data_IF_847886595723
#
_entry.id   IF_847886595723
#
_cell.length_a   1.000
_cell.length_b   1.000
_cell.length_c   1.000
_cell.angle_alpha   90.00
_cell.angle_beta   90.00
_cell.angle_gamma   90.00
#
_symmetry.space_group_name_H-M   'P 1'
#
loop_
_entity.id
_entity.type
_entity.pdbx_description
1 polymer ?
#
# COMPACT_ATOMS: atom_id res chain seq x y z
N UNK A 1 6.93 -28.60 -11.37
CA UNK A 1 7.66 -27.33 -10.38
C UNK A 1 7.48 -27.60 -8.76
N UNK A 2 9.16 -27.45 -8.80
CA UNK A 2 9.34 -27.75 -7.20
C UNK A 2 9.15 -26.19 -6.70
N UNK A 3 7.84 -26.37 -5.89
CA UNK A 3 7.94 -24.83 -5.14
C UNK A 3 8.80 -24.07 -4.38
N UNK A 4 9.95 -24.44 -4.26
CA UNK A 4 11.23 -24.61 -3.39
C UNK A 4 10.52 -24.08 -2.03
N UNK A 5 9.83 -24.78 -1.38
CA UNK A 5 8.92 -25.26 0.23
C UNK A 5 8.04 -23.56 0.30
N UNK A 6 7.27 -22.76 -1.08
CA UNK A 6 6.33 -22.13 -0.79
C UNK A 6 4.85 -22.45 -1.23
N UNK A 7 4.15 -21.92 0.10
CA UNK A 7 2.54 -22.41 -0.06
C UNK A 7 1.58 -20.87 -0.30
N UNK A 8 0.28 -21.64 -0.91
CA UNK A 8 -0.22 -20.21 -0.97
C UNK A 8 -0.87 -19.83 0.23
N UNK A 9 -0.93 -18.49 0.54
CA UNK A 9 -0.83 -17.80 1.67
C UNK A 9 -2.65 -17.02 1.56
N UNK A 10 -2.94 -17.30 2.56
CA UNK A 10 -4.51 -16.87 2.54
C UNK A 10 -4.69 -16.13 4.24
N UNK A 11 -5.53 -15.04 3.93
CA UNK A 11 -5.57 -13.87 5.12
C UNK A 11 -6.21 -14.97 5.89
N UNK A 12 -5.62 -14.68 7.74
CA UNK A 12 -6.03 -15.08 8.77
C UNK A 12 -5.91 -16.86 8.47
N UNK A 13 -5.72 -17.74 7.83
CA UNK A 13 -5.42 -18.94 7.66
C UNK A 13 -3.83 -19.17 8.37
N UNK A 14 -2.73 -18.50 7.26
CA UNK A 14 -1.44 -18.35 7.69
C UNK A 14 -1.44 -18.38 9.61
N UNK A 15 -0.71 -18.96 9.87
CA UNK A 15 -0.10 -19.40 11.28
C UNK A 15 1.34 -19.03 11.16
N UNK A 16 2.10 -18.52 10.47
CA UNK A 16 3.42 -18.27 10.34
C UNK A 16 3.61 -16.32 10.63
N UNK A 17 4.50 -16.18 11.40
CA UNK A 17 5.23 -14.67 11.80
C UNK A 17 6.06 -14.38 11.05
N UNK A 18 7.30 -15.02 10.74
CA UNK A 18 8.01 -14.31 10.11
C UNK A 18 8.92 -15.52 9.04
N UNK A 19 7.66 -15.77 8.12
CA UNK A 19 7.56 -16.10 6.60
C UNK A 19 8.30 -15.44 5.61
N UNK A 20 9.24 -16.09 4.79
CA UNK A 20 9.36 -14.85 3.53
C UNK A 20 7.89 -15.22 3.14
N UNK A 21 7.99 -14.11 1.96
CA UNK A 21 6.42 -13.57 1.32
C UNK A 21 6.71 -14.19 -0.13
N UNK A 22 6.25 -14.14 -1.03
CA UNK A 22 6.25 -14.35 -2.43
C UNK A 22 5.38 -13.88 -3.18
N UNK A 23 5.32 -12.65 -3.93
CA UNK A 23 4.22 -12.41 -5.19
C UNK A 23 4.19 -12.32 -6.08
N UNK A 24 2.94 -13.31 -6.81
CA UNK A 24 3.31 -13.72 -8.01
C UNK A 24 2.29 -12.83 -8.93
N UNK A 25 2.72 -12.05 -10.19
CA UNK A 25 2.17 -11.32 -10.81
C UNK A 25 1.23 -12.60 -11.70
N UNK A 26 0.18 -12.53 -11.83
CA UNK A 26 -1.17 -13.89 -13.06
C UNK A 26 -1.46 -13.23 -14.21
N UNK A 27 -1.16 -11.78 -14.38
CA UNK A 27 -2.16 -11.06 -15.64
C UNK A 27 -0.70 -10.71 -16.36
N UNK A 28 -0.91 -10.66 -17.32
CA UNK A 28 0.71 -9.72 -18.49
C UNK A 28 0.93 -8.22 -17.83
N UNK A 29 -0.53 -7.70 -17.71
CA UNK A 29 -0.62 -6.36 -17.95
C UNK A 29 0.45 -5.84 -16.28
N UNK A 30 0.47 -6.45 -15.51
CA UNK A 30 1.28 -6.69 -14.05
C UNK A 30 2.75 -7.18 -14.26
N UNK A 31 3.69 -7.87 -15.56
CA UNK A 31 4.81 -8.13 -15.74
C UNK A 31 5.96 -7.42 -16.11
N UNK A 32 5.18 -6.20 -15.80
CA UNK A 32 6.16 -5.09 -16.05
C UNK A 32 7.78 -5.09 -15.35
N UNK A 33 9.17 -4.76 -15.52
CA UNK A 33 9.69 -4.26 -14.91
C UNK A 33 9.87 -3.78 -13.39
N UNK A 34 9.21 -2.71 -13.54
CA UNK A 34 8.45 -1.78 -12.26
C UNK A 34 7.82 -2.33 -11.18
N UNK A 35 6.81 -3.32 -12.07
CA UNK A 35 5.98 -3.52 -11.25
C UNK A 35 6.78 -4.83 -10.20
N UNK A 36 8.03 -5.35 -10.95
CA UNK A 36 8.89 -6.48 -10.39
C UNK A 36 9.64 -5.86 -9.37
N UNK A 37 9.94 -4.89 -10.05
CA UNK A 37 10.82 -4.26 -8.57
C UNK A 37 10.26 -3.59 -7.46
N UNK A 38 9.03 -3.75 -7.29
CA UNK A 38 8.03 -2.78 -6.47
C UNK A 38 7.66 -4.38 -5.63
N UNK A 39 7.39 -4.91 -6.47
CA UNK A 39 6.94 -6.26 -5.81
C UNK A 39 8.18 -6.87 -4.87
N UNK A 40 9.48 -6.82 -5.56
CA UNK A 40 10.55 -7.15 -4.90
C UNK A 40 10.80 -6.96 -3.52
N UNK A 41 10.66 -5.65 -3.56
CA UNK A 41 11.29 -4.72 -2.36
C UNK A 41 10.04 -5.25 -1.26
N UNK A 42 9.39 -5.26 -1.56
CA UNK A 42 7.84 -5.89 -0.49
C UNK A 42 8.67 -7.19 -0.13
N UNK A 43 9.08 -7.77 -0.94
CA UNK A 43 9.62 -8.96 -0.70
C UNK A 43 11.13 -9.11 0.38
N UNK A 44 11.81 -7.91 -0.46
CA UNK A 44 13.24 -8.29 0.43
C UNK A 44 13.26 -7.69 1.39
N UNK A 45 12.32 -6.55 1.91
CA UNK A 45 12.37 -5.87 3.28
C UNK A 45 11.49 -5.91 4.10
N UNK A 46 10.42 -7.36 4.05
CA UNK A 46 9.93 -7.74 5.25
C UNK A 46 10.15 -8.10 6.13
N UNK A 47 11.40 -8.65 6.94
CA UNK A 47 11.97 -8.97 7.96
C UNK A 47 12.27 -7.55 8.76
N UNK A 48 12.95 -7.15 7.81
CA UNK A 48 13.41 -5.58 8.76
C UNK A 48 12.34 -4.62 8.96
N UNK A 49 11.23 -4.46 7.82
CA UNK A 49 9.80 -3.53 7.95
C UNK A 49 9.26 -4.34 9.25
N UNK A 50 9.00 -5.83 9.54
CA UNK A 50 8.26 -5.97 10.16
C UNK A 50 8.80 -5.92 11.32
N UNK A 51 10.26 -6.17 11.74
CA UNK A 51 10.96 -5.43 12.93
C UNK A 51 10.41 -3.96 13.53
N UNK A 52 10.86 -3.00 12.04
CA UNK A 52 11.54 -1.55 12.33
C UNK A 52 9.57 -1.30 12.87
N UNK A 53 8.59 -1.99 12.52
CA UNK A 53 6.95 -1.40 12.99
C UNK A 53 6.44 -2.59 13.94
N UNK A 54 6.86 -3.58 14.37
CA UNK A 54 6.38 -4.90 15.15
C UNK A 54 4.96 -5.26 14.96
N UNK A 55 4.85 -5.34 13.10
CA UNK A 55 3.83 -5.63 13.04
C UNK A 55 4.09 -7.50 12.63
N UNK A 56 3.08 -8.08 12.55
CA UNK A 56 3.05 -9.70 12.35
C UNK A 56 3.15 -9.78 11.15
N UNK A 57 3.91 -11.14 10.55
CA UNK A 57 3.83 -11.77 9.25
C UNK A 57 2.56 -11.96 8.46
N UNK A 58 1.43 -11.85 8.82
CA UNK A 58 0.16 -11.83 8.64
C UNK A 58 -0.63 -10.69 7.94
N UNK A 59 -0.22 -9.73 9.07
CA UNK A 59 -0.52 -8.54 8.42
C UNK A 59 0.37 -7.87 7.71
N UNK A 60 1.90 -8.17 7.77
CA UNK A 60 2.48 -7.80 6.73
C UNK A 60 2.13 -8.04 5.37
N UNK A 61 1.48 -9.08 5.44
CA UNK A 61 1.60 -10.04 4.28
C UNK A 61 0.19 -9.47 3.16
N UNK A 62 -1.08 -8.77 4.26
CA UNK A 62 -2.26 -8.51 3.61
C UNK A 62 -2.01 -7.10 3.22
N UNK A 63 -0.98 -6.24 4.30
CA UNK A 63 -0.72 -4.69 3.59
C UNK A 63 0.72 -4.69 2.30
N UNK A 64 1.31 -5.72 2.29
CA UNK A 64 2.14 -6.01 0.81
C UNK A 64 1.15 -6.37 -0.04
N UNK A 65 0.27 -7.28 0.01
CA UNK A 65 -0.83 -7.20 -1.05
C UNK A 65 -1.73 -6.05 -1.11
N UNK A 66 -2.44 -5.51 -0.10
CA UNK A 66 -3.10 -4.16 -0.44
C UNK A 66 -2.08 -2.99 -1.38
N UNK A 67 -0.92 -3.27 -1.24
CA UNK A 67 -0.17 -2.15 -1.57
C UNK A 67 0.18 -2.02 -3.25
N UNK A 68 -0.71 -3.69 -3.36
CA UNK A 68 -0.32 -3.90 -5.24
C UNK A 68 -1.53 -3.71 -5.61
N UNK A 69 -2.47 -3.61 -4.69
CA UNK A 69 -3.96 -3.06 -5.52
C UNK A 69 -4.06 -1.75 -5.49
N UNK A 70 -3.47 -0.67 -4.01
CA UNK A 70 -3.49 0.31 -4.53
C UNK A 70 -2.56 0.80 -5.81
N UNK A 71 -1.09 -0.05 -5.70
CA UNK A 71 -0.41 0.42 -7.36
C UNK A 71 -1.44 0.53 -8.22
N UNK A 72 -2.06 -0.68 -8.51
CA UNK A 72 -2.88 -0.92 -9.58
C UNK A 72 -4.11 0.72 -9.87
N UNK A 73 -4.35 0.54 -8.78
CA UNK A 73 -5.38 1.70 -8.87
C UNK A 73 -5.61 3.30 -8.84
N UNK A 74 -3.98 3.22 -8.64
CA UNK A 74 -3.59 4.82 -8.61
C UNK A 74 -2.54 5.31 -9.76
N UNK A 75 -1.63 4.00 -10.21
CA UNK A 75 -1.19 4.49 -11.47
C UNK A 75 -1.65 3.60 -12.61
N UNK A 76 -2.45 2.61 -12.47
CA UNK A 76 -2.57 1.23 -13.18
C UNK A 76 -1.06 0.36 -13.24
N UNK A 77 -0.67 0.63 -12.42
CA UNK A 77 0.63 -0.25 -12.18
C UNK A 77 1.94 0.32 -12.90
N UNK A 78 1.88 1.93 -12.82
CA UNK A 78 2.95 2.77 -13.86
C UNK A 78 2.31 3.31 -15.01
N UNK A 79 1.75 2.80 -15.28
CA UNK A 79 1.00 2.91 -16.95
C UNK A 79 -0.10 4.14 -16.97
N UNK A 80 -0.48 4.58 -16.05
CA UNK A 80 -1.71 5.52 -16.67
C UNK A 80 -1.20 6.89 -16.85
N UNK A 81 -1.59 7.46 -18.00
CA UNK A 81 -1.53 8.50 -18.88
C UNK A 81 -1.50 9.83 -17.66
N UNK A 82 -2.05 9.88 -16.73
CA UNK A 82 -2.20 10.84 -15.82
C UNK A 82 -1.02 10.86 -14.90
N UNK A 83 -0.41 9.69 -14.38
CA UNK A 83 0.84 9.32 -13.67
C UNK A 83 2.06 9.97 -14.68
N UNK A 84 2.21 9.05 -15.75
CA UNK A 84 3.41 9.67 -16.58
C UNK A 84 3.26 11.08 -16.88
N UNK A 85 2.33 11.55 -17.30
CA UNK A 85 2.35 12.70 -17.17
C UNK A 85 2.91 13.52 -16.01
N UNK A 86 2.37 13.55 -14.76
CA UNK A 86 2.95 14.64 -13.69
C UNK A 86 4.59 14.29 -13.56
N UNK A 87 5.21 12.65 -13.68
CA UNK A 87 6.31 12.41 -13.85
C UNK A 87 7.00 12.93 -14.53
N UNK A 88 6.58 13.25 -16.22
CA UNK A 88 7.49 14.17 -17.25
C UNK A 88 7.45 15.58 -16.76
N UNK A 89 6.64 15.96 -16.25
CA UNK A 89 6.43 17.72 -15.87
C UNK A 89 6.10 17.49 -14.14
N UNK A 90 6.61 17.85 -13.64
CA UNK A 90 6.48 17.78 -11.92
C UNK A 90 6.80 19.50 -11.81
N UNK A 91 7.13 20.38 -12.82
CA UNK A 91 7.37 21.96 -12.79
C UNK A 91 5.75 22.50 -13.20
N UNK A 92 5.02 21.45 -13.74
CA UNK A 92 3.73 22.25 -14.31
C UNK A 92 2.58 21.69 -13.07
N UNK A 93 2.00 20.94 -12.37
CA UNK A 93 1.93 20.61 -10.88
C UNK A 93 2.41 21.52 -9.76
N UNK A 94 3.72 21.96 -9.54
CA UNK A 94 4.16 23.09 -8.92
C UNK A 94 3.60 24.67 -9.67
N UNK A 95 3.28 24.76 -10.71
CA UNK A 95 2.97 25.80 -11.63
C UNK A 95 1.05 25.83 -11.66
N UNK A 96 0.71 24.96 -11.68
CA UNK A 96 -0.50 24.68 -10.93
C UNK A 96 -1.35 25.17 -9.93
N UNK A 97 -0.55 24.78 -8.63
CA UNK A 97 -0.76 24.88 -7.23
C UNK A 97 -0.27 27.06 -7.05
N UNK A 98 0.53 27.20 -7.67
CA UNK A 98 0.69 27.94 -7.55
C UNK A 98 -0.18 29.62 -7.84
N UNK A 99 -0.86 29.01 -9.22
CA UNK A 99 -1.94 29.99 -10.01
C UNK A 99 -3.21 29.48 -9.00
N UNK A 100 -3.74 28.33 -8.43
CA UNK A 100 -4.68 27.86 -8.00
C UNK A 100 -5.04 28.78 -6.44
N UNK A 101 -3.76 28.64 -5.36
CA UNK A 101 -2.88 29.82 -4.50
C UNK A 101 -3.65 31.25 -4.71
N UNK A 102 -2.53 31.60 -6.47
CA UNK A 102 -2.99 33.01 -6.45
C UNK A 102 -4.88 33.74 -6.56
N UNK A 103 -5.11 32.30 -7.51
CA UNK A 103 -6.87 32.87 -7.92
C UNK A 103 -7.40 32.61 -6.48
N UNK A 104 -7.57 31.25 -5.74
CA UNK A 104 -8.50 31.21 -4.41
C UNK A 104 -8.10 32.16 -3.48
N UNK A 105 -6.89 32.99 -3.30
CA UNK A 105 -6.60 34.21 -2.41
C UNK A 105 -7.21 33.69 -0.98
N UNK A 106 -6.72 32.42 -0.79
CA UNK A 106 -6.74 32.15 0.59
C UNK A 106 -5.21 31.67 1.57
N UNK A 107 -5.56 31.45 2.44
CA UNK A 107 -4.65 31.50 3.76
C UNK A 107 -4.98 29.94 4.27
N UNK A 108 -5.22 29.22 3.20
CA UNK A 108 -5.00 27.34 3.20
C UNK A 108 -3.77 27.02 3.35
N UNK A 109 -3.15 26.44 4.34
CA UNK A 109 -1.96 25.86 4.15
C UNK A 109 -2.03 24.75 2.93
N UNK A 110 -0.76 24.67 2.13
CA UNK A 110 -1.05 23.54 1.14
C UNK A 110 -1.13 22.39 1.68
N UNK A 111 -2.63 21.83 0.91
CA UNK A 111 -2.40 20.79 0.80
C UNK A 111 -1.53 19.59 0.64
N UNK A 112 -1.18 18.75 0.97
CA UNK A 112 -0.04 17.59 1.14
C UNK A 112 -0.13 17.00 -0.24
N UNK A 113 0.70 16.87 -1.47
CA UNK A 113 1.08 16.87 -2.47
C UNK A 113 1.24 14.89 -2.58
N UNK A 114 -0.07 13.96 -3.01
CA UNK A 114 0.01 12.70 -3.19
C UNK A 114 0.93 12.52 -4.69
N UNK A 115 2.61 11.68 -3.75
CA UNK A 115 3.30 11.59 -4.68
C UNK A 115 3.60 10.04 -5.15
N UNK A 116 4.30 9.95 -6.02
CA UNK A 116 4.55 8.60 -6.09
C UNK A 116 3.55 7.78 -7.29
N UNK A 117 3.75 6.41 -7.48
CA UNK A 117 2.46 5.56 -8.17
C UNK A 117 1.50 4.67 -7.35
N UNK A 118 2.00 5.17 -6.24
CA UNK A 118 0.80 4.65 -5.32
C UNK A 118 -0.08 6.04 -4.90
N UNK A 119 0.73 7.26 -5.06
CA UNK A 119 -0.42 8.72 -4.74
C UNK A 119 -0.08 8.63 -3.44
N UNK A 120 0.70 8.04 -2.35
CA UNK A 120 0.83 8.10 -0.81
C UNK A 120 1.43 9.87 -0.58
N UNK A 121 0.17 10.41 0.17
CA UNK A 121 0.60 11.59 0.77
C UNK A 121 1.42 12.17 1.24
N UNK A 122 1.81 11.46 2.54
CA UNK A 122 2.73 11.59 3.85
C UNK A 122 3.43 10.42 3.44
N UNK A 123 5.18 10.28 3.92
CA UNK A 123 6.05 9.21 3.53
C UNK A 123 6.30 9.14 5.38
N UNK A 124 6.19 7.93 5.99
CA UNK A 124 6.64 7.46 7.30
C UNK A 124 7.09 7.94 7.51
N UNK A 125 7.83 9.09 8.84
CA UNK A 125 9.34 8.49 9.90
C UNK A 125 10.08 7.68 9.52
N UNK A 126 9.50 6.84 10.00
CA UNK A 126 10.48 5.50 10.29
C UNK A 126 11.38 5.02 9.16
N UNK A 127 10.34 5.30 7.88
CA UNK A 127 11.02 4.37 6.70
C UNK A 127 11.51 5.56 6.04
N UNK A 128 11.44 7.29 6.18
CA UNK A 128 11.82 8.17 5.74
C UNK A 128 13.65 7.71 5.99
N UNK A 129 13.35 7.76 7.45
CA UNK A 129 14.90 7.92 8.12
C UNK A 129 15.77 6.60 8.13
N UNK A 130 15.02 5.23 7.61
CA UNK A 130 15.78 4.16 7.89
C UNK A 130 16.18 4.00 6.62
N UNK A 131 15.48 4.13 5.57
CA UNK A 131 15.82 4.10 4.23
C UNK A 131 15.90 5.33 3.28
N UNK A 132 16.17 6.71 3.60
CA UNK A 132 16.84 7.66 2.84
C UNK A 132 15.39 7.82 2.06
N UNK A 133 13.91 7.81 2.25
CA UNK A 133 12.99 8.00 1.06
C UNK A 133 12.45 9.55 1.60
N UNK A 134 12.41 9.75 0.35
CA UNK A 134 12.20 11.34 0.04
C UNK A 134 10.79 11.62 -0.76
N UNK A 135 10.04 12.66 -0.19
CA UNK A 135 8.71 12.62 -1.70
C UNK A 135 9.16 12.49 -3.14
N UNK A 136 10.02 13.63 -2.77
CA UNK A 136 10.60 13.64 -4.36
C UNK A 136 11.27 12.09 -5.20
N UNK A 137 11.58 11.24 -4.40
CA UNK A 137 12.20 9.77 -5.10
C UNK A 137 11.23 8.98 -4.57
N UNK A 138 9.79 8.64 -4.31
CA UNK A 138 8.99 8.03 -4.53
C UNK A 138 8.60 7.79 -6.56
N UNK A 139 8.91 8.14 -7.46
CA UNK A 139 8.88 7.58 -8.49
C UNK A 139 9.92 6.03 -8.57
N UNK A 140 10.64 5.84 -7.76
CA UNK A 140 11.48 4.75 -7.55
C UNK A 140 10.85 3.36 -7.18
N UNK A 141 10.53 2.43 -8.15
CA UNK A 141 9.40 1.93 -7.38
C UNK A 141 10.06 0.45 -6.07
N UNK A 142 10.65 0.84 -5.27
CA UNK A 142 11.21 0.30 -4.26
C UNK A 142 11.06 0.58 -3.45
N UNK A 143 11.29 2.49 -3.57
CA UNK A 143 10.79 3.40 -2.65
C UNK A 143 8.99 3.52 -2.11
N UNK A 144 8.71 3.60 -3.15
CA UNK A 144 7.22 3.72 -3.27
C UNK A 144 6.55 2.24 -2.83
N UNK A 145 7.24 1.07 -3.05
CA UNK A 145 7.04 -0.24 -2.30
C UNK A 145 6.93 0.32 -0.56
N UNK A 146 8.33 0.37 0.03
CA UNK A 146 8.64 0.66 1.27
C UNK A 146 7.86 1.61 1.94
N UNK A 147 8.00 2.88 1.16
CA UNK A 147 7.09 3.88 1.80
C UNK A 147 5.33 3.32 1.96
N UNK A 148 4.64 2.59 0.81
CA UNK A 148 3.13 2.77 1.14
C UNK A 148 3.19 1.10 1.82
N UNK A 149 3.87 0.82 1.73
CA UNK A 149 3.34 -0.12 2.95
C UNK A 149 3.64 0.40 4.77
N UNK A 150 4.87 0.77 4.91
CA UNK A 150 5.20 1.53 6.25
C UNK A 150 3.90 2.34 6.34
N UNK A 151 3.22 2.97 5.16
CA UNK A 151 2.18 3.71 5.75
C UNK A 151 0.54 3.12 5.92
N UNK A 152 1.04 1.88 5.04
CA UNK A 152 -0.30 1.07 5.34
C UNK A 152 -0.30 0.32 6.62
N UNK A 153 1.18 0.04 7.55
CA UNK A 153 0.95 -0.39 8.88
C UNK A 153 0.96 0.98 9.78
N UNK A 154 1.02 2.18 9.48
CA UNK A 154 1.05 3.11 10.56
C UNK A 154 -0.79 2.97 10.44
N UNK A 155 -1.16 3.35 9.66
CA UNK A 155 -2.60 3.31 9.33
C UNK A 155 -3.52 2.42 9.79
N UNK A 156 -3.08 1.22 9.86
CA UNK A 156 -3.71 -0.36 10.31
C UNK A 156 -3.39 0.16 11.79
N UNK A 157 -2.46 1.02 12.01
CA UNK A 157 -2.58 0.69 14.02
C UNK A 157 -3.52 1.66 14.11
N UNK A 158 -3.42 2.93 13.32
CA UNK A 158 -4.79 3.86 13.36
C UNK A 158 -6.17 3.52 13.01
N UNK A 159 -6.11 2.41 12.25
CA UNK A 159 -7.65 2.23 12.34
C UNK A 159 -8.14 0.84 13.63
N UNK A 160 -7.06 0.76 13.91
CA UNK A 160 -7.50 -0.71 15.53
C UNK A 160 -7.56 0.23 16.41
N UNK A 161 -7.05 1.82 16.51
CA UNK A 161 -7.64 2.55 17.55
C UNK A 161 -8.94 2.96 17.40
N UNK A 162 -9.11 3.40 16.14
CA UNK A 162 -10.52 4.04 15.90
C UNK A 162 -11.97 3.05 16.07
N UNK A 163 -11.10 1.90 15.90
CA UNK A 163 -12.36 0.61 15.97
C UNK A 163 -12.72 0.60 17.68
N UNK A 164 -11.66 1.05 18.90
CA UNK A 164 -11.94 1.15 19.83
C UNK A 164 -12.69 2.34 20.50
N UNK A 165 -11.62 3.16 19.78
CA UNK A 165 -12.49 4.79 19.95
C UNK A 165 -13.90 4.71 19.73
N UNK A 166 -14.33 4.82 18.63
CA UNK A 166 -15.60 4.90 18.11
C UNK A 166 -16.55 4.06 18.27
N UNK A 167 -16.42 2.87 18.72
CA UNK A 167 -16.95 1.64 18.93
C UNK A 167 -17.42 1.51 17.09
N UNK A 168 -16.42 1.12 16.41
CA UNK A 168 -16.57 0.64 14.99
C UNK A 168 -16.72 -0.95 14.70
N UNK A 169 -17.70 -2.00 15.29
CA UNK A 169 -17.61 -3.28 15.80
C UNK A 169 -18.12 -4.16 14.66
N UNK A 170 -18.34 -3.47 13.30
CA UNK A 170 -17.86 -3.69 12.02
C UNK A 170 -16.95 -4.03 11.59
N UNK A 171 -16.04 -3.26 11.67
CA UNK A 171 -14.39 -2.96 11.62
C UNK A 171 -13.68 -4.28 12.30
N UNK A 172 -13.52 -5.53 11.30
CA UNK A 172 -12.95 -6.56 12.26
C UNK A 172 -11.98 -7.13 11.62
N UNK A 173 -10.84 -7.81 11.84
CA UNK A 173 -9.73 -8.12 11.45
C UNK A 173 -10.31 -8.92 9.71
N UNK A 174 -11.36 -9.54 9.24
CA UNK A 174 -11.73 -10.00 7.90
C UNK A 174 -12.30 -8.93 7.30
N UNK A 175 -12.85 -8.04 8.08
CA UNK A 175 -12.81 -6.48 7.13
C UNK A 175 -11.63 -5.50 6.87
N UNK A 176 -10.50 -6.03 7.47
CA UNK A 176 -9.58 -4.79 7.20
C UNK A 176 -9.18 -3.99 5.87
N UNK A 177 -9.45 -5.00 4.88
CA UNK A 177 -9.28 -5.22 3.34
C UNK A 177 -10.42 -3.87 2.52
N UNK A 178 -11.40 -4.21 3.57
CA UNK A 178 -12.70 -2.77 3.23
C UNK A 178 -12.63 -1.71 3.64
N UNK A 179 -12.22 -1.89 5.46
CA UNK A 179 -11.79 -0.09 5.88
C UNK A 179 -10.78 0.31 5.57
N UNK A 180 -10.07 -0.39 6.36
CA UNK A 180 -8.19 0.50 5.77
C UNK A 180 -7.94 1.68 4.89
N UNK A 181 -8.63 1.15 3.41
CA UNK A 181 -8.29 2.01 2.26
C UNK A 181 -8.69 3.52 3.06
N UNK A 182 -10.21 3.58 3.78
CA UNK A 182 -10.60 4.36 3.83
C UNK A 182 -10.03 5.79 4.99
N UNK A 183 -9.00 4.99 5.30
CA UNK A 183 -7.87 5.68 5.99
C UNK A 183 -6.80 6.68 4.88
N UNK A 184 -6.22 5.37 3.88
CA UNK A 184 -5.29 6.13 3.05
C UNK A 184 -6.13 6.60 2.11
N UNK A 185 -7.16 6.79 1.11
CA UNK A 185 -7.59 7.68 0.43
C UNK A 185 -7.94 9.29 1.20
N UNK A 186 -7.93 9.03 2.50
CA UNK A 186 -9.01 10.17 3.45
C UNK A 186 -10.85 10.04 3.70
N UNK A 187 -11.01 9.03 3.70
CA UNK A 187 -12.48 8.79 3.74
C UNK A 187 -12.62 8.69 5.55
N UNK A 188 -11.82 8.85 6.50
CA UNK A 188 -12.05 8.83 7.97
C UNK A 188 -13.37 9.04 8.31
N UNK A 189 -13.57 10.45 8.07
CA UNK A 189 -15.05 10.99 8.31
C UNK A 189 -16.12 9.95 7.96
N UNK A 190 -16.05 9.33 7.10
CA UNK A 190 -17.05 7.94 6.81
C UNK A 190 -17.26 6.84 7.51
N UNK A 191 -15.77 6.37 8.39
CA UNK A 191 -15.25 5.54 9.45
C UNK A 191 -16.02 6.22 10.42
N UNK A 192 -15.54 7.04 10.77
CA UNK A 192 -16.25 7.56 12.28
C UNK A 192 -17.61 7.80 12.24
N UNK A 193 -18.51 8.08 11.21
CA UNK A 193 -19.93 8.60 10.92
C UNK A 193 -20.43 7.24 10.73
N UNK A 194 -19.82 5.88 10.42
CA UNK A 194 -20.38 4.56 10.44
C UNK A 194 -21.22 4.94 8.73
N UNK A 195 -20.72 5.68 8.00
CA UNK A 195 -21.24 5.85 6.56
C UNK A 195 -20.93 5.01 5.79
N UNK A 196 -19.25 4.47 5.90
CA UNK A 196 -18.72 3.69 4.95
C UNK A 196 -19.05 2.62 4.27
N UNK A 197 -19.45 2.66 3.04
CA UNK A 197 -19.93 1.09 2.00
C UNK A 197 -19.13 1.06 1.42
N UNK A 198 -17.98 -0.15 1.52
CA UNK A 198 -16.75 -0.30 0.84
C UNK A 198 -17.60 -1.44 -0.48
N UNK A 199 -18.66 -2.23 -0.06
CA UNK A 199 -19.08 -2.57 -1.32
C UNK A 199 -19.03 -1.83 -2.73
N UNK A 200 -19.84 -0.71 -2.85
CA UNK A 200 -20.20 0.21 -3.24
C UNK A 200 -18.89 1.51 -3.99
N UNK A 201 -17.79 1.36 -3.04
CA UNK A 201 -16.59 2.04 -2.99
C UNK A 201 -16.02 1.82 -4.42
N UNK A 202 -15.90 2.39 -5.12
CA UNK A 202 -15.00 2.22 -6.75
C UNK A 202 -13.49 1.70 -6.35
N UNK A 203 -12.72 2.82 -5.55
CA UNK A 203 -11.73 2.40 -4.84
C UNK A 203 -11.53 1.24 -4.37
N UNK A 204 -12.54 0.71 -3.32
CA UNK A 204 -11.96 -0.42 -2.49
C UNK A 204 -12.50 -1.83 -3.35
N UNK A 205 -13.09 -1.56 -4.35
CA UNK A 205 -13.76 -2.39 -5.06
C UNK A 205 -12.59 -2.65 -6.38
N UNK A 206 -11.78 -1.05 -7.30
CA UNK A 206 -10.18 -1.73 -8.29
C UNK A 206 -9.29 -2.36 -7.05
N UNK A 207 -9.31 -1.59 -5.62
CA UNK A 207 -7.76 -2.05 -5.03
C UNK A 207 -7.96 -3.81 -5.28
N UNK A 208 -9.19 -4.41 -4.59
CA UNK A 208 -9.58 -5.59 -4.27
C UNK A 208 -9.52 -6.28 -5.99
N UNK A 209 -10.10 -5.72 -7.17
CA UNK A 209 -9.93 -6.79 -8.26
C UNK A 209 -7.71 -6.33 -8.23
N UNK A 210 -7.14 -5.67 -8.46
CA UNK A 210 -6.06 -5.27 -8.28
C UNK A 210 -5.02 -6.63 -7.72
N UNK A 211 -5.67 -6.69 -6.24
CA UNK A 211 -5.24 -7.65 -5.37
C UNK A 211 -5.26 -8.88 -5.99
N UNK A 212 -6.68 -9.35 -6.79
CA UNK A 212 -6.45 -10.53 -7.35
C UNK A 212 -6.13 -10.81 -9.02
N UNK A 213 -4.83 -9.84 -9.19
CA UNK A 213 -4.16 -10.49 -10.14
C UNK A 213 -2.59 -10.56 -9.84
N UNK A 214 -2.50 -10.64 -8.42
CA UNK A 214 -1.36 -10.76 -7.74
C UNK A 214 -2.03 -12.18 -6.85
N UNK A 215 -1.07 -13.48 -6.73
CA UNK A 215 -1.24 -14.27 -5.47
C UNK A 215 0.07 -13.94 -4.93
N UNK A 216 0.05 -14.49 -3.41
CA UNK A 216 0.60 -14.44 -2.63
C UNK A 216 0.88 -15.80 -2.06
N UNK A 217 1.82 -15.98 -1.70
CA UNK A 217 2.73 -17.46 -1.65
C UNK A 217 3.69 -17.03 0.22
N UNK A 218 4.08 -17.76 0.94
CA UNK A 218 4.63 -17.46 1.73
C UNK A 218 5.94 -18.63 1.79
N UNK A 219 6.30 -18.83 2.75
CA UNK A 219 7.50 -19.55 2.65
C UNK A 219 8.21 -19.95 4.54
N UNK A 220 8.38 -20.68 5.33
CA UNK A 220 9.14 -20.79 6.78
C UNK A 220 10.39 -21.43 6.34
N UNK A 221 11.29 -20.56 6.45
CA UNK A 221 12.98 -20.63 6.59
C UNK A 221 13.01 -21.50 7.49
N UNK A 222 12.35 -22.30 8.22
CA UNK A 222 13.02 -23.37 9.06
C UNK A 222 12.45 -24.68 8.48
N UNK A 223 12.08 -24.85 7.05
CA UNK A 223 11.60 -26.16 6.27
C UNK A 223 13.20 -26.43 5.38
N UNK A 224 13.43 -27.42 5.60
CA UNK A 224 14.58 -27.94 4.78
C UNK A 224 13.82 -27.85 3.42
N UNK A 225 15.29 -27.74 2.36
CA UNK A 225 15.14 -27.89 1.02
C UNK A 225 15.06 -29.51 0.31
N UNK A 226 13.69 -29.76 0.41
CA UNK A 226 13.71 -31.45 -0.13
C UNK A 226 14.64 -31.18 -1.78
N UNK A 227 15.85 -31.52 -1.51
CA UNK A 227 16.55 -31.94 -2.90
C UNK A 227 16.03 -33.19 -3.57
#
# INVERSE_FOLDING_TARGET
>A
MDNNGYVPWEWQKSTCTNCEVFLLPTRDEVRTEKVRLFIQALAAHKAELQELYGVDGREYNLLAHMSVGILGRESLFFTSRRYRLKEAMPWAVRLAKILEIYIEGSNKKPSDNSRGPTQIKIVPTKVAERYGIEPDNLYIPENAAIATVGYLIEALGELKRRVVTNKLDFITPATYVDYLPYIYFGGTRALVQKTATPESNGYVRDMKRYMSWIEVYERNNNTPLLH
#
